data_IF_916592629252
#
_entry.id   IF_916592629252
#
_cell.length_a   1.000
_cell.length_b   1.000
_cell.length_c   1.000
_cell.angle_alpha   90.00
_cell.angle_beta   90.00
_cell.angle_gamma   90.00
#
_symmetry.space_group_name_H-M   'P 1'
#
loop_
_entity.id
_entity.type
_entity.pdbx_description
1 polymer ?
#
# COMPACT_ATOMS: atom_id res chain seq x y z
N UNK A 1 -4.64 -17.87 9.50
CA UNK A 1 -4.13 -18.18 8.09
C UNK A 1 -2.67 -17.87 8.42
N UNK A 2 -2.52 -16.88 8.93
CA UNK A 2 -1.22 -16.49 8.41
C UNK A 2 -0.13 -17.41 8.92
N UNK A 3 -0.19 -17.60 10.32
CA UNK A 3 0.64 -19.20 10.61
C UNK A 3 0.51 -20.27 10.27
N UNK A 4 -0.60 -20.75 9.10
CA UNK A 4 -0.41 -21.53 8.15
C UNK A 4 0.18 -21.73 7.43
N UNK A 5 -0.08 -20.33 6.80
CA UNK A 5 1.08 -19.67 5.32
C UNK A 5 2.39 -20.19 5.70
N UNK A 6 2.66 -19.54 6.47
CA UNK A 6 4.11 -19.51 7.40
C UNK A 6 4.58 -21.09 7.26
N UNK A 7 3.72 -21.81 8.21
CA UNK A 7 4.13 -23.42 8.21
C UNK A 7 4.36 -23.88 6.72
N UNK A 8 3.27 -23.60 5.90
CA UNK A 8 3.24 -24.38 4.96
C UNK A 8 4.35 -23.78 3.72
N UNK A 9 4.88 -22.69 3.67
CA UNK A 9 6.06 -22.14 2.96
C UNK A 9 7.38 -22.48 3.20
N UNK A 10 7.62 -23.12 4.80
CA UNK A 10 9.06 -23.33 4.57
C UNK A 10 10.11 -22.66 5.45
N UNK A 11 10.12 -21.64 4.43
CA UNK A 11 10.69 -20.34 4.78
C UNK A 11 10.13 -18.71 5.45
N UNK A 12 10.79 -18.35 5.61
CA UNK A 12 10.15 -16.72 5.89
C UNK A 12 9.22 -16.22 4.94
N UNK A 13 8.54 -15.47 4.71
CA UNK A 13 7.28 -14.49 3.99
C UNK A 13 7.01 -13.26 4.39
N UNK A 14 7.55 -12.35 3.78
CA UNK A 14 7.61 -11.05 3.90
C UNK A 14 5.87 -10.85 3.59
N UNK A 15 5.56 -9.84 4.74
CA UNK A 15 4.79 -9.35 5.06
C UNK A 15 3.83 -8.08 5.63
N UNK A 16 3.47 -7.40 3.94
CA UNK A 16 2.82 -6.07 4.21
C UNK A 16 1.39 -5.77 5.22
N UNK A 17 1.45 -4.87 6.06
CA UNK A 17 0.25 -4.47 6.29
C UNK A 17 -0.56 -3.36 5.87
N UNK A 18 -1.60 -3.33 5.54
CA UNK A 18 -2.45 -2.46 4.53
C UNK A 18 -3.91 -1.58 5.51
N UNK A 19 -3.65 -0.45 6.06
CA UNK A 19 -4.73 -0.48 6.87
C UNK A 19 -5.33 0.43 5.59
N UNK A 20 -7.55 -0.25 6.10
CA UNK A 20 -7.90 0.59 5.14
C UNK A 20 -9.16 1.65 5.36
N UNK A 21 -9.09 1.97 6.34
CA UNK A 21 -9.44 2.93 7.44
C UNK A 21 -9.08 3.35 8.97
N UNK A 22 -8.58 4.31 9.03
CA UNK A 22 -8.67 4.64 10.78
C UNK A 22 -10.01 4.42 11.47
N UNK A 23 -10.33 4.41 12.96
CA UNK A 23 -11.43 4.12 13.42
C UNK A 23 -12.28 5.00 13.16
N UNK A 24 -13.53 5.07 13.17
CA UNK A 24 -14.51 6.16 12.71
C UNK A 24 -14.44 7.75 13.55
N UNK A 25 -14.09 7.62 14.87
CA UNK A 25 -13.84 8.58 15.78
C UNK A 25 -12.88 9.65 15.65
N UNK A 26 -11.83 9.21 14.75
CA UNK A 26 -10.53 9.48 14.47
C UNK A 26 -10.70 10.72 13.17
N UNK A 27 -11.64 10.32 12.48
CA UNK A 27 -11.96 10.63 11.19
C UNK A 27 -12.73 11.94 11.13
N UNK A 28 -12.88 12.81 10.24
CA UNK A 28 -13.73 14.11 9.55
C UNK A 28 -14.90 13.81 9.23
N UNK A 29 -15.70 12.35 8.77
CA UNK A 29 -16.73 12.45 8.40
C UNK A 29 -17.32 11.45 9.23
N UNK A 30 -16.62 11.03 10.74
CA UNK A 30 -16.90 9.78 11.45
C UNK A 30 -17.67 8.90 10.96
N UNK A 31 -16.88 8.34 10.27
CA UNK A 31 -17.63 6.46 9.17
C UNK A 31 -16.35 6.02 8.72
N UNK A 32 -15.53 5.11 9.12
CA UNK A 32 -14.99 4.33 8.64
C UNK A 32 -14.84 3.90 6.96
N UNK A 33 -15.74 4.38 6.78
CA UNK A 33 -16.48 4.12 5.12
C UNK A 33 -16.48 5.58 4.40
N UNK A 34 -16.32 5.81 2.96
CA UNK A 34 -16.75 6.89 2.38
C UNK A 34 -16.21 7.85 2.42
N UNK A 35 -14.78 7.39 2.70
CA UNK A 35 -13.51 8.49 2.37
C UNK A 35 -13.37 9.26 3.37
N UNK A 36 -13.71 10.23 3.52
CA UNK A 36 -12.89 11.48 4.90
C UNK A 36 -11.19 11.25 4.71
N UNK A 37 -11.15 11.56 6.25
CA UNK A 37 -9.42 12.74 6.23
C UNK A 37 -9.09 11.62 7.56
N UNK A 38 -7.65 11.24 8.05
CA UNK A 38 -7.49 11.23 9.49
C UNK A 38 -7.24 13.03 9.91
N UNK A 39 -7.88 13.21 10.98
CA UNK A 39 -7.96 14.50 11.78
C UNK A 39 -6.65 14.58 12.45
N UNK A 40 -6.00 15.60 11.94
CA UNK A 40 -4.23 15.78 12.46
C UNK A 40 -3.74 15.72 14.07
N UNK A 41 -5.00 16.12 14.77
CA UNK A 41 -4.47 15.84 16.61
C UNK A 41 -5.01 14.39 16.79
N UNK A 42 -5.21 13.47 15.32
CA UNK A 42 -4.82 11.95 15.60
C UNK A 42 -3.98 11.38 15.20
N UNK A 43 -3.21 12.01 14.10
CA UNK A 43 -1.73 11.35 13.65
C UNK A 43 -0.97 10.46 14.64
N UNK A 44 -0.85 11.14 15.18
CA UNK A 44 0.26 10.47 16.57
C UNK A 44 -0.63 9.50 17.52
N UNK A 45 -1.98 9.50 17.78
CA UNK A 45 -2.49 8.11 18.47
C UNK A 45 -2.29 7.25 17.03
N UNK A 46 -2.81 7.28 15.98
CA UNK A 46 -3.00 6.38 14.84
C UNK A 46 -1.75 5.78 14.43
N UNK A 47 -0.29 6.40 14.60
CA UNK A 47 0.62 6.24 14.22
C UNK A 47 1.14 5.34 15.31
N UNK A 48 0.59 5.33 16.68
CA UNK A 48 1.28 4.76 17.92
C UNK A 48 0.02 3.38 17.78
N UNK A 49 -1.28 3.29 17.25
CA UNK A 49 -2.12 2.52 16.83
C UNK A 49 -1.52 1.48 16.16
N UNK A 50 -0.62 1.76 14.99
CA UNK A 50 0.05 1.13 13.41
C UNK A 50 0.81 0.15 14.27
N UNK A 51 1.51 1.32 15.51
CA UNK A 51 3.00 -0.09 15.74
C UNK A 51 2.85 -1.01 16.69
N UNK A 52 1.28 -0.66 17.87
CA UNK A 52 0.92 -2.16 18.54
C UNK A 52 0.28 -2.59 18.09
N UNK A 53 -0.50 -2.58 16.34
CA UNK A 53 -0.81 -3.77 15.82
C UNK A 53 0.62 -4.72 15.15
N UNK A 54 1.68 -3.76 14.90
CA UNK A 54 3.03 -4.53 14.89
C UNK A 54 3.33 -5.48 16.12
N UNK A 55 3.23 -4.52 16.95
CA UNK A 55 4.00 -5.83 18.40
C UNK A 55 3.38 -6.95 18.50
N UNK A 56 1.61 -6.66 18.66
CA UNK A 56 0.62 -7.57 18.71
C UNK A 56 0.61 -8.84 17.73
N UNK A 57 0.84 -8.57 16.39
CA UNK A 57 1.33 -9.67 15.86
C UNK A 57 2.51 -10.30 15.84
N UNK A 58 3.80 -9.69 16.23
CA UNK A 58 5.28 -10.62 16.58
C UNK A 58 4.62 -10.99 18.03
N UNK A 59 3.65 -10.60 18.92
CA UNK A 59 3.48 -11.44 19.84
C UNK A 59 3.19 -12.80 19.82
N UNK A 60 2.36 -13.00 18.46
CA UNK A 60 1.66 -14.00 17.95
C UNK A 60 2.28 -14.56 16.97
N UNK A 61 3.40 -14.81 17.05
CA UNK A 61 4.72 -15.09 16.10
C UNK A 61 4.75 -15.18 14.67
N UNK A 62 4.08 -13.57 14.36
CA UNK A 62 3.84 -12.77 13.01
C UNK A 62 4.71 -11.83 12.80
N UNK A 63 5.90 -11.72 11.95
CA UNK A 63 6.34 -10.73 11.88
C UNK A 63 5.97 -9.96 10.78
N UNK A 64 5.88 -8.38 11.10
CA UNK A 64 5.17 -7.40 10.33
C UNK A 64 6.30 -6.83 9.62
N UNK A 65 6.79 -7.31 8.47
CA UNK A 65 7.87 -6.45 7.73
C UNK A 65 8.07 -4.79 6.91
N UNK A 66 6.81 -4.80 6.78
CA UNK A 66 6.01 -3.77 5.34
C UNK A 66 5.01 -3.26 6.17
N UNK A 67 4.81 -1.83 6.00
CA UNK A 67 3.27 -1.42 6.41
C UNK A 67 2.94 -0.25 5.43
N UNK A 68 2.06 -0.45 4.87
CA UNK A 68 1.65 0.92 4.35
C UNK A 68 0.95 2.08 5.01
N UNK A 69 0.72 3.38 4.82
CA UNK A 69 0.23 3.89 4.88
C UNK A 69 -1.46 4.10 5.16
N UNK A 70 -2.08 3.39 3.97
CA UNK A 70 -3.04 3.85 3.66
C UNK A 70 -3.47 2.99 2.17
N UNK A 71 -4.46 2.00 1.99
CA UNK A 71 -5.16 1.37 0.90
C UNK A 71 -5.63 2.16 0.66
N UNK A 72 -5.47 2.41 -1.04
CA UNK A 72 -5.83 3.74 -2.19
C UNK A 72 -6.16 5.04 -1.39
N UNK A 73 -5.18 5.89 -1.56
CA UNK A 73 -5.63 7.14 -0.34
C UNK A 73 -6.10 8.12 -1.25
N UNK A 74 -6.11 7.82 -2.52
CA UNK A 74 -6.89 8.45 -3.57
C UNK A 74 -8.42 8.29 -3.77
N UNK A 75 -8.75 7.55 -3.09
CA UNK A 75 -10.21 7.07 -3.11
C UNK A 75 -10.95 7.08 -1.92
N UNK A 76 -12.88 7.55 -2.66
CA UNK A 76 -13.52 7.22 -1.87
C UNK A 76 -14.81 6.31 -1.93
N UNK A 77 -14.85 5.66 -1.07
CA UNK A 77 -15.10 4.03 -1.44
C UNK A 77 -16.32 3.79 -0.38
N UNK A 78 -17.01 3.02 -0.84
CA UNK A 78 -18.43 2.92 0.12
C UNK A 78 -18.04 2.26 1.16
N UNK A 79 -16.97 1.18 0.59
CA UNK A 79 -16.49 0.46 2.50
C UNK A 79 -15.55 1.23 3.19
N UNK A 80 -14.71 0.59 3.88
CA UNK A 80 -13.87 0.82 4.79
C UNK A 80 -12.48 1.48 3.76
N UNK A 81 -12.43 3.04 3.86
CA UNK A 81 -11.67 4.19 3.22
C UNK A 81 -10.88 5.29 3.39
N UNK A 82 -10.19 5.63 3.28
CA UNK A 82 -9.10 6.90 4.45
C UNK A 82 -9.00 8.04 2.99
N UNK A 83 -8.72 9.20 2.83
CA UNK A 83 -8.28 9.70 1.70
C UNK A 83 -7.05 10.71 2.91
N UNK A 84 -5.72 10.86 2.04
CA UNK A 84 -4.85 11.61 1.98
C UNK A 84 -4.36 11.98 1.08
N UNK A 85 -3.75 13.58 0.69
CA UNK A 85 -3.22 14.20 -0.17
C UNK A 85 -1.71 13.32 -0.07
N UNK A 86 -0.62 13.96 -0.70
CA UNK A 86 0.36 13.65 -1.17
C UNK A 86 1.76 14.00 0.55
N UNK A 87 1.41 14.92 0.32
CA UNK A 87 2.19 15.83 1.53
C UNK A 87 1.42 15.19 2.75
N UNK A 88 -0.12 14.68 2.79
CA UNK A 88 -0.47 14.40 4.41
C UNK A 88 0.38 12.62 4.17
N UNK A 89 0.18 12.31 3.32
CA UNK A 89 1.04 10.79 3.66
C UNK A 89 1.93 11.01 4.24
N UNK A 90 2.81 11.91 3.51
CA UNK A 90 4.38 12.25 3.33
C UNK A 90 4.72 12.55 5.04
N UNK A 91 4.05 13.70 5.06
CA UNK A 91 3.66 13.81 6.93
C UNK A 91 3.78 13.00 7.88
N UNK A 92 2.68 11.96 7.33
CA UNK A 92 2.51 11.15 8.64
C UNK A 92 3.24 10.10 8.29
N UNK A 93 3.78 9.95 7.05
CA UNK A 93 4.73 8.87 7.35
C UNK A 93 6.44 8.95 8.13
N UNK A 94 6.43 10.42 7.45
CA UNK A 94 7.52 10.76 8.03
C UNK A 94 8.27 11.16 9.72
N UNK A 95 7.05 12.31 10.14
CA UNK A 95 6.71 12.89 11.10
C UNK A 95 6.09 12.28 12.15
N UNK A 96 5.52 10.99 11.96
CA UNK A 96 4.56 10.30 12.99
C UNK A 96 5.33 8.65 13.58
N UNK A 97 4.56 8.25 11.71
CA UNK A 97 4.66 6.51 11.82
C UNK A 97 6.43 6.05 11.98
N UNK A 98 7.47 6.69 11.01
CA UNK A 98 9.05 6.51 11.10
C UNK A 98 9.05 7.40 13.04
N UNK A 99 8.96 7.82 13.36
CA UNK A 99 9.56 8.32 15.17
C UNK A 99 8.65 7.32 16.23
N UNK A 100 7.53 7.08 16.03
CA UNK A 100 6.76 5.68 16.50
C UNK A 100 7.54 4.29 16.70
N UNK A 101 8.14 4.09 15.47
CA UNK A 101 8.82 3.04 14.95
C UNK A 101 10.21 2.68 16.08
N UNK A 102 10.55 3.96 15.51
CA UNK A 102 12.07 4.54 15.62
C UNK A 102 12.37 4.45 17.30
N UNK A 103 10.98 4.96 17.93
CA UNK A 103 10.91 4.78 19.31
C UNK A 103 10.91 3.33 20.24
N UNK A 104 10.39 2.18 19.74
CA UNK A 104 10.50 0.74 19.83
C UNK A 104 11.31 0.23 18.87
N UNK A 105 12.39 0.78 18.31
CA UNK A 105 13.68 -0.06 17.70
C UNK A 105 12.87 -0.94 16.21
N UNK A 106 11.90 -0.05 15.88
CA UNK A 106 11.59 -1.09 14.73
C UNK A 106 11.63 -0.15 13.52
N UNK A 107 12.39 0.19 13.65
CA UNK A 107 12.48 1.36 12.60
C UNK A 107 13.64 0.87 11.01
N UNK A 108 14.21 -0.07 11.32
CA UNK A 108 15.13 -0.94 10.67
C UNK A 108 14.50 -2.08 10.37
N UNK A 109 13.28 -2.49 10.92
CA UNK A 109 12.78 -3.88 10.60
C UNK A 109 11.71 -3.80 10.14
N UNK A 110 10.80 -2.53 10.39
CA UNK A 110 9.37 -2.67 9.20
C UNK A 110 9.52 -1.08 8.54
N UNK A 111 9.66 -1.70 6.74
CA UNK A 111 9.84 -0.88 5.92
C UNK A 111 8.30 -0.16 5.71
N UNK A 112 8.63 1.72 5.63
CA UNK A 112 7.26 2.03 5.25
C UNK A 112 7.06 2.32 4.16
N UNK A 113 5.87 2.20 3.60
CA UNK A 113 5.62 2.06 2.19
C UNK A 113 4.18 2.96 1.80
N UNK A 114 4.35 3.53 0.87
CA UNK A 114 3.16 4.43 0.55
C UNK A 114 2.33 4.28 -1.08
N UNK A 115 1.78 5.41 -1.09
CA UNK A 115 0.77 4.97 -2.30
C UNK A 115 -0.33 3.58 -2.31
N UNK A 116 -0.21 2.36 -2.22
CA UNK A 116 -0.79 1.56 -2.32
C UNK A 116 -2.25 1.34 -2.87
N UNK A 117 -1.90 2.06 -4.55
CA UNK A 117 -3.35 2.29 -4.94
C UNK A 117 -2.71 2.31 -6.70
N UNK A 118 -3.83 3.06 -7.51
CA UNK A 118 -3.14 2.27 -9.10
C UNK A 118 -2.64 2.61 -9.52
N UNK A 119 -1.55 2.02 -10.63
CA UNK A 119 -0.48 2.65 -10.90
C UNK A 119 -0.09 3.83 -11.89
N UNK A 120 -1.79 3.92 -12.36
CA UNK A 120 -1.45 5.18 -13.11
C UNK A 120 -1.29 6.62 -13.22
N UNK A 121 -1.54 7.27 -11.45
CA UNK A 121 -1.22 8.09 -10.97
C UNK A 121 0.56 8.06 -10.10
N UNK A 122 0.58 6.67 -9.39
CA UNK A 122 2.14 6.86 -9.12
C UNK A 122 3.02 7.50 -9.34
N UNK A 123 3.14 7.49 -10.53
CA UNK A 123 4.50 8.91 -10.79
C UNK A 123 4.28 10.03 -10.35
N UNK A 124 2.93 10.55 -10.83
CA UNK A 124 2.71 12.22 -9.67
C UNK A 124 2.54 11.99 -8.60
N UNK A 125 1.74 10.61 -8.58
CA UNK A 125 2.22 10.86 -6.23
C UNK A 125 3.33 10.77 -5.85
N UNK A 126 4.17 10.37 -6.27
CA UNK A 126 5.53 9.71 -5.49
C UNK A 126 6.67 11.55 -6.11
N UNK A 127 6.02 12.08 -7.06
CA UNK A 127 6.95 13.53 -7.40
C UNK A 127 6.79 14.26 -6.02
N UNK A 128 5.22 14.56 -5.68
CA UNK A 128 5.11 15.20 -4.89
C UNK A 128 4.93 14.59 -3.64
N UNK A 129 5.33 13.25 -2.80
CA UNK A 129 4.95 12.79 -1.72
C UNK A 129 6.68 12.50 -1.27
N UNK A 130 7.62 12.35 -1.98
CA UNK A 130 8.93 12.83 -2.40
C UNK A 130 9.69 14.33 -2.11
N UNK A 131 8.72 15.14 -2.02
CA UNK A 131 9.22 16.71 -2.26
C UNK A 131 9.27 16.71 -0.47
N UNK A 132 8.46 16.39 0.03
CA UNK A 132 8.20 16.42 1.58
C UNK A 132 9.42 15.96 2.25
N UNK A 133 9.83 17.31 3.17
CA UNK A 133 11.38 17.00 3.85
C UNK A 133 11.69 15.62 4.34
N UNK A 134 12.59 14.54 4.44
CA UNK A 134 12.86 13.71 4.89
C UNK A 134 11.89 12.31 4.29
N UNK A 135 10.76 12.86 3.75
CA UNK A 135 10.74 11.15 3.09
C UNK A 135 11.18 10.26 1.68
N UNK A 136 12.21 11.18 1.59
CA UNK A 136 13.58 9.95 0.76
C UNK A 136 14.16 9.12 1.55
N UNK A 137 14.06 9.77 2.63
CA UNK A 137 15.15 8.78 3.38
C UNK A 137 14.41 7.42 4.55
N UNK A 138 13.32 7.90 4.77
CA UNK A 138 12.37 7.22 5.57
C UNK A 138 11.22 6.34 4.99
N UNK A 139 10.88 6.83 3.51
CA UNK A 139 10.06 5.91 3.14
C UNK A 139 11.03 5.12 2.09
N UNK A 140 10.37 3.60 2.38
CA UNK A 140 11.02 2.20 1.69
C UNK A 140 10.87 2.67 0.42
N UNK A 141 9.33 2.07 0.15
CA UNK A 141 8.87 2.09 -1.18
C UNK A 141 7.40 2.35 -1.39
N UNK A 142 7.11 1.77 -2.41
CA UNK A 142 5.95 2.16 -2.90
C UNK A 142 5.15 1.27 -3.46
N UNK A 143 3.97 1.05 -3.12
CA UNK A 143 3.14 0.12 -3.46
C UNK A 143 2.59 0.23 -4.43
N UNK A 144 2.00 -0.21 -5.67
CA UNK A 144 0.77 -0.33 -6.33
C UNK A 144 -0.25 -1.69 -6.43
N UNK A 145 -1.35 -0.97 -7.32
CA UNK A 145 -3.09 -1.69 -7.85
C UNK A 145 -2.75 -1.80 -9.39
N UNK A 146 -3.95 -2.66 -10.21
CA UNK A 146 -3.56 -2.80 -11.54
C UNK A 146 -5.28 -2.09 -11.79
N UNK A 147 -5.77 -1.78 -11.08
CA UNK A 147 -7.26 -1.69 -11.54
C UNK A 147 -7.59 -0.85 -12.70
N UNK A 148 -7.05 0.48 -12.90
CA UNK A 148 -7.42 1.59 -14.00
C UNK A 148 -6.31 1.41 -14.73
N UNK A 149 -5.61 0.62 -14.98
CA UNK A 149 -4.76 0.65 -15.90
C UNK A 149 -3.56 -0.10 -16.41
N UNK A 150 -3.04 -0.90 -17.19
CA UNK A 150 -1.97 -1.60 -17.59
C UNK A 150 -1.09 -0.87 -17.92
N UNK A 151 -0.70 0.59 -17.60
CA UNK A 151 0.71 1.09 -17.90
C UNK A 151 1.58 0.83 -17.22
N UNK A 152 2.90 -0.86 -17.56
CA UNK A 152 3.80 -0.72 -16.36
C UNK A 152 5.10 0.15 -16.85
N UNK A 153 4.91 0.57 -17.83
CA UNK A 153 6.33 1.78 -17.68
C UNK A 153 6.19 3.13 -17.08
N UNK A 154 4.95 2.69 -16.06
CA UNK A 154 4.52 4.15 -15.16
C UNK A 154 6.63 3.70 -14.08
N UNK A 155 6.15 2.51 -13.87
CA UNK A 155 7.07 1.83 -13.15
C UNK A 155 8.43 2.02 -13.54
N UNK A 156 9.06 1.99 -14.51
CA UNK A 156 9.85 2.41 -15.04
C UNK A 156 10.48 3.74 -15.07
N UNK A 157 9.06 4.52 -14.89
CA UNK A 157 9.46 6.28 -14.79
C UNK A 157 9.78 6.49 -13.12
N UNK A 158 9.14 5.91 -12.50
CA UNK A 158 9.41 5.77 -10.80
C UNK A 158 10.88 5.70 -10.97
N UNK A 159 11.38 4.15 -10.89
CA UNK A 159 12.44 4.06 -10.89
C UNK A 159 13.88 4.69 -10.97
N UNK A 160 13.66 5.18 -12.71
CA UNK A 160 14.44 5.94 -13.09
C UNK A 160 14.74 7.48 -12.25
N UNK A 161 13.73 7.88 -11.57
CA UNK A 161 13.31 8.78 -10.84
C UNK A 161 13.81 9.23 -9.51
N UNK A 162 13.12 7.89 -9.01
CA UNK A 162 13.69 7.44 -7.29
C UNK A 162 14.57 5.69 -7.19
N UNK A 163 15.66 6.04 -7.92
CA UNK A 163 15.82 3.94 -7.94
C UNK A 163 16.61 3.37 -6.54
N UNK A 164 16.24 4.58 -5.69
CA UNK A 164 16.68 3.94 -4.41
C UNK A 164 15.08 3.35 -3.94
N UNK A 165 13.76 3.78 -4.59
CA UNK A 165 12.43 3.24 -4.06
C UNK A 165 12.26 1.51 -4.33
N UNK A 166 12.18 1.41 -3.55
CA UNK A 166 11.20 -0.29 -4.05
C UNK A 166 9.97 -0.18 -4.33
N UNK A 167 9.47 -1.05 -5.32
CA UNK A 167 8.48 -0.95 -6.22
C UNK A 167 7.72 -2.63 -5.61
N UNK A 168 6.29 -2.53 -5.24
CA UNK A 168 5.64 -3.91 -4.70
C UNK A 168 4.19 -3.85 -5.47
N UNK A 169 4.14 -4.49 -6.13
CA UNK A 169 2.21 -5.01 -6.29
C UNK A 169 1.76 -5.57 -5.09
N UNK A 170 0.79 -5.05 -4.65
CA UNK A 170 0.22 -5.22 -3.01
C UNK A 170 -1.55 -5.75 -3.78
N UNK A 171 -1.82 -5.53 -4.54
CA UNK A 171 -3.16 -5.90 -4.50
C UNK A 171 -3.79 -5.73 -6.34
N UNK A 172 -4.64 -6.93 -6.74
CA UNK A 172 -5.35 -7.17 -8.14
C UNK A 172 -6.09 -8.03 -8.06
N UNK A 173 -7.17 -8.22 -8.43
CA UNK A 173 -8.07 -9.07 -9.40
C UNK A 173 -8.72 -9.02 -10.29
N UNK A 174 -9.28 -9.87 -11.31
CA UNK A 174 -10.14 -9.82 -12.42
C UNK A 174 -11.41 -9.61 -11.66
N UNK A 175 -11.47 -8.00 -12.24
CA UNK A 175 -13.11 -7.90 -11.90
C UNK A 175 -14.26 -8.42 -12.74
N UNK A 176 -15.10 -9.34 -12.28
CA UNK A 176 -16.38 -10.02 -13.21
C UNK A 176 -17.31 -9.71 -13.85
N UNK A 177 -17.40 -8.32 -12.79
CA UNK A 177 -18.76 -7.68 -12.42
C UNK A 177 -18.32 -6.14 -12.94
N UNK A 178 -17.77 -5.36 -12.93
CA UNK A 178 -17.20 -3.69 -13.13
C UNK A 178 -16.38 -3.67 -14.73
N UNK A 179 -17.14 -2.61 -15.49
CA UNK A 179 -16.17 -2.29 -16.65
C UNK A 179 -15.18 -1.11 -16.38
N UNK A 180 -14.44 -1.01 -14.94
CA UNK A 180 -14.04 -0.10 -15.09
C UNK A 180 -12.41 -0.60 -15.08
N UNK A 181 -11.74 -0.20 -16.48
CA UNK A 181 -9.80 -0.22 -15.78
C UNK A 181 -9.99 -1.70 -16.91
N UNK A 182 -8.55 -1.69 -17.40
CA UNK A 182 -8.03 -2.85 -17.72
C UNK A 182 -8.09 -4.17 -17.49
N UNK A 183 -8.47 -4.80 -16.17
CA UNK A 183 -8.64 -5.58 -15.59
C UNK A 183 -9.89 -6.66 -15.67
N UNK A 184 -11.04 -5.35 -16.07
CA UNK A 184 -12.38 -6.09 -15.95
C UNK A 184 -12.74 -7.02 -17.58
N UNK A 185 -13.75 -8.19 -16.87
CA UNK A 185 -13.90 -9.07 -17.86
C UNK A 185 -15.36 -9.69 -17.70
N UNK A 186 -16.19 -9.12 -18.93
CA UNK A 186 -17.58 -10.33 -18.55
C UNK A 186 -17.76 -11.49 -18.59
N UNK A 187 -16.13 -12.05 -19.02
CA UNK A 187 -16.22 -13.59 -18.93
C UNK A 187 -16.18 -14.57 -17.86
N UNK A 188 -17.07 -15.71 -17.80
CA UNK A 188 -17.22 -16.16 -16.26
C UNK A 188 -16.16 -16.66 -15.51
N UNK A 189 -16.49 -17.16 -14.16
CA UNK A 189 -14.92 -17.45 -13.79
C UNK A 189 -14.70 -18.93 -14.44
N UNK A 190 -13.17 -18.90 -14.37
CA UNK A 190 -12.54 -19.83 -15.03
C UNK A 190 -11.58 -19.92 -16.38
N UNK A 191 -12.78 -18.59 -17.06
CA UNK A 191 -12.18 -18.32 -18.38
C UNK A 191 -10.95 -18.20 -18.68
N UNK A 192 -10.08 -18.84 -19.34
CA UNK A 192 -8.90 -18.31 -19.72
C UNK A 192 -7.99 -17.10 -19.40
N UNK A 193 -8.85 -16.57 -20.53
CA UNK A 193 -8.38 -14.86 -20.76
C UNK A 193 -7.83 -14.08 -19.50
N UNK A 194 -8.88 -14.78 -18.08
CA UNK A 194 -8.34 -13.93 -16.87
C UNK A 194 -6.84 -14.58 -16.48
N UNK A 195 -6.33 -15.71 -16.93
CA UNK A 195 -5.36 -15.94 -16.94
C UNK A 195 -4.29 -15.40 -17.46
N UNK A 196 -4.41 -15.07 -18.30
CA UNK A 196 -4.02 -13.82 -19.32
C UNK A 196 -3.88 -12.87 -18.94
N UNK A 197 -4.43 -12.45 -18.19
CA UNK A 197 -4.91 -11.08 -17.67
C UNK A 197 -3.63 -10.89 -16.67
N UNK A 198 -3.56 -11.92 -16.10
CA UNK A 198 -2.68 -12.12 -14.49
C UNK A 198 -1.19 -12.27 -15.44
N UNK A 199 -1.14 -13.08 -16.44
CA UNK A 199 -0.06 -13.79 -16.53
C UNK A 199 0.78 -12.36 -17.62
N UNK A 200 0.15 -11.56 -17.92
CA UNK A 200 0.44 -10.33 -19.00
C UNK A 200 1.22 -9.08 -17.87
N UNK A 201 0.30 -8.94 -16.64
CA UNK A 201 0.53 -7.80 -15.44
C UNK A 201 1.84 -8.18 -14.60
N UNK A 202 2.10 -9.67 -14.63
CA UNK A 202 3.04 -10.24 -13.59
C UNK A 202 4.55 -10.04 -14.77
N UNK A 203 4.03 -10.76 -16.11
CA UNK A 203 5.37 -10.01 -16.94
C UNK A 203 5.63 -8.68 -17.18
N UNK A 204 4.80 -7.96 -17.35
CA UNK A 204 4.80 -5.84 -17.78
C UNK A 204 5.85 -5.49 -16.56
N UNK A 205 5.42 -5.98 -15.28
CA UNK A 205 5.54 -4.86 -13.99
C UNK A 205 7.33 -5.64 -13.71
N UNK A 206 7.08 -6.84 -13.99
CA UNK A 206 8.90 -7.23 -13.29
C UNK A 206 9.74 -6.74 -14.62
N UNK A 207 9.49 -6.85 -15.79
CA UNK A 207 9.80 -5.81 -16.89
C UNK A 207 10.00 -4.19 -16.41
N UNK A 208 9.44 -3.86 -15.73
CA UNK A 208 9.62 -2.56 -15.48
C UNK A 208 9.85 -2.49 -13.72
N UNK A 209 10.73 -3.01 -13.34
CA UNK A 209 11.59 -3.03 -11.86
C UNK A 209 10.46 -3.28 -10.94
N UNK A 210 9.38 -3.98 -11.16
CA UNK A 210 8.72 -4.54 -10.12
C UNK A 210 9.52 -5.25 -8.97
N UNK A 211 9.37 -5.90 -7.77
CA UNK A 211 10.24 -6.34 -7.42
C UNK A 211 9.62 -7.50 -6.30
N UNK A 212 7.97 -7.69 -6.60
CA UNK A 212 7.35 -8.55 -5.85
C UNK A 212 5.90 -8.36 -6.62
N UNK A 213 5.26 -9.75 -6.43
CA UNK A 213 3.77 -9.68 -7.05
C UNK A 213 2.94 -10.32 -6.29
#
# INVERSE_FOLDING_TARGET
FLTRAKETAGHSLGILASPWSPPAFMKDNKDINNGGRLLKKNYATWAEYMVKYIEGMKERGIEIDMISIQNEPAAKQEWASCKYEADEEAEFAVDYLYPALEKRGLQDKVKIVIWDHNRDLMFRRLNESMAYPGAREKVWGAAFHWYVSDKSEILTMVHEKFPEKHLLFTEGCVELVNNSGGTSSKAGIGAWKHGEIYGRNIIKDFNNYNEAW
#
